data_IF_536251385485
#
_entry.id   IF_536251385485
#
_cell.length_a   1.000
_cell.length_b   1.000
_cell.length_c   1.000
_cell.angle_alpha   90.00
_cell.angle_beta   90.00
_cell.angle_gamma   90.00
#
_symmetry.space_group_name_H-M   'P 1'
#
loop_
_entity.id
_entity.type
_entity.pdbx_description
1 polymer ?
#
# COMPACT_ATOMS: atom_id res chain seq x y z
N UNK A 1 10.88 -18.58 -2.17
CA UNK A 1 11.55 -19.38 -1.28
C UNK A 1 10.94 -19.11 -0.01
N UNK A 2 10.43 -17.59 0.44
CA UNK A 2 10.32 -17.57 2.50
C UNK A 2 9.04 -17.96 2.29
N UNK A 3 8.27 -18.39 1.28
CA UNK A 3 6.70 -19.61 1.42
C UNK A 3 6.67 -20.44 1.83
N UNK A 4 7.87 -21.35 1.14
CA UNK A 4 8.60 -22.65 1.75
C UNK A 4 8.86 -22.81 2.84
N UNK A 5 9.89 -21.66 3.68
CA UNK A 5 10.85 -22.27 4.48
C UNK A 5 9.22 -22.27 5.30
N UNK A 6 8.21 -21.01 5.58
CA UNK A 6 7.04 -21.18 6.36
C UNK A 6 6.27 -22.64 6.53
N UNK A 7 6.11 -22.69 5.48
CA UNK A 7 5.28 -24.06 4.68
C UNK A 7 5.89 -25.07 5.96
N UNK A 8 7.39 -25.10 5.79
CA UNK A 8 7.72 -26.79 6.03
C UNK A 8 7.95 -26.43 7.61
N UNK A 9 8.37 -25.23 8.55
CA UNK A 9 7.78 -25.07 9.38
C UNK A 9 6.99 -25.43 10.36
N UNK A 10 5.83 -24.87 9.64
CA UNK A 10 4.79 -24.98 10.08
C UNK A 10 3.66 -26.21 10.35
N UNK A 11 4.33 -26.91 8.87
CA UNK A 11 3.42 -28.00 8.52
C UNK A 11 2.47 -27.92 7.24
N UNK A 12 2.22 -26.66 6.63
CA UNK A 12 1.51 -26.20 5.93
C UNK A 12 1.16 -27.09 4.45
N UNK A 13 0.18 -27.23 3.98
CA UNK A 13 0.01 -28.19 3.13
C UNK A 13 -0.83 -27.60 1.91
N UNK A 14 -1.65 -26.53 2.36
CA UNK A 14 -2.39 -25.38 1.29
C UNK A 14 -1.53 -25.07 0.33
N UNK A 15 -2.44 -24.17 -0.77
CA UNK A 15 -1.44 -23.75 -1.69
C UNK A 15 -0.27 -22.57 -1.20
N UNK A 16 1.26 -23.07 -2.08
CA UNK A 16 2.27 -22.38 -1.79
C UNK A 16 2.77 -22.07 -2.99
N UNK A 17 2.94 -20.45 -3.38
CA UNK A 17 3.07 -19.92 -4.43
C UNK A 17 3.86 -18.30 -4.31
N UNK A 18 4.35 -17.84 -4.94
CA UNK A 18 5.12 -16.33 -5.04
C UNK A 18 4.69 -16.02 -6.30
N UNK A 19 3.95 -14.40 -6.14
CA UNK A 19 3.66 -13.45 -7.29
C UNK A 19 5.29 -13.38 -7.50
N UNK A 20 5.32 -12.26 -8.42
CA UNK A 20 6.87 -11.67 -9.42
C UNK A 20 6.16 -10.96 -9.82
N UNK A 21 5.99 -9.87 -9.19
CA UNK A 21 5.26 -8.24 -10.05
C UNK A 21 5.99 -7.24 -9.71
N UNK A 22 7.07 -7.26 -9.40
CA UNK A 22 8.16 -5.92 -8.50
C UNK A 22 7.12 -5.38 -7.59
N UNK A 23 7.61 -4.31 -7.61
CA UNK A 23 6.52 -3.45 -6.59
C UNK A 23 4.99 -3.86 -6.44
N UNK A 24 4.52 -4.13 -6.65
CA UNK A 24 3.34 -5.03 -6.37
C UNK A 24 3.29 -6.35 -6.42
N UNK A 25 4.37 -6.72 -6.03
CA UNK A 25 4.39 -8.45 -5.20
C UNK A 25 3.67 -8.74 -4.18
N UNK A 26 3.67 -7.67 -3.26
CA UNK A 26 2.96 -8.07 -2.17
C UNK A 26 1.56 -8.38 -2.15
N UNK A 27 1.20 -6.84 -2.41
CA UNK A 27 -0.20 -6.43 -2.82
C UNK A 27 -0.74 -7.87 -3.58
N UNK A 28 -0.27 -8.47 -5.15
CA UNK A 28 -0.75 -9.51 -5.65
C UNK A 28 -0.87 -10.65 -4.98
N UNK A 29 0.55 -10.90 -3.39
CA UNK A 29 0.33 -12.21 -2.75
C UNK A 29 -0.75 -11.94 -2.21
N UNK A 30 -1.39 -11.18 -1.68
CA UNK A 30 -2.24 -10.64 -0.51
C UNK A 30 -3.86 -11.32 -1.23
N UNK A 31 -4.12 -10.69 -2.30
CA UNK A 31 -4.88 -10.79 -3.41
C UNK A 31 -5.47 -11.79 -3.90
N UNK A 32 -4.64 -12.63 -4.49
CA UNK A 32 -4.51 -14.07 -4.80
C UNK A 32 -4.35 -14.75 -3.62
N UNK A 33 -4.37 -14.73 -2.59
CA UNK A 33 -4.48 -15.63 -1.29
C UNK A 33 -5.74 -15.74 -1.11
N UNK A 34 -6.07 -14.15 -0.93
CA UNK A 34 -7.82 -13.83 -1.10
C UNK A 34 -8.40 -14.78 -1.60
N UNK A 35 -8.27 -14.75 -3.21
CA UNK A 35 -9.24 -15.73 -3.93
C UNK A 35 -8.50 -17.02 -3.51
N UNK A 36 -7.84 -17.33 -3.05
CA UNK A 36 -7.83 -18.92 -3.10
C UNK A 36 -8.64 -19.23 -1.75
N UNK A 37 -8.80 -18.47 -0.49
CA UNK A 37 -9.93 -18.92 0.13
C UNK A 37 -11.19 -18.48 -0.48
N UNK A 38 -11.62 -17.21 -1.23
CA UNK A 38 -13.40 -17.62 -1.99
C UNK A 38 -13.30 -18.75 -2.82
N UNK A 39 -12.53 -19.03 -3.25
CA UNK A 39 -12.52 -20.65 -4.56
C UNK A 39 -12.74 -21.86 -3.28
N UNK A 40 -11.84 -21.80 -2.06
CA UNK A 40 -12.10 -22.91 -1.00
C UNK A 40 -10.99 -23.55 -0.98
N UNK A 41 -9.84 -23.09 -1.71
CA UNK A 41 -8.98 -23.76 -1.76
C UNK A 41 -7.96 -24.28 -0.49
N UNK A 42 -8.10 -23.17 0.53
CA UNK A 42 -7.87 -22.76 1.92
C UNK A 42 -8.84 -22.23 2.56
N UNK A 43 -8.83 -22.47 3.40
CA UNK A 43 -9.90 -21.72 4.98
C UNK A 43 -8.35 -20.72 5.40
N UNK A 44 -7.85 -20.54 5.80
CA UNK A 44 -6.19 -19.69 6.48
C UNK A 44 -5.09 -19.45 4.77
N UNK A 45 -4.98 -18.53 5.30
CA UNK A 45 -3.98 -18.27 4.17
C UNK A 45 -2.63 -17.50 4.89
N UNK A 46 -1.74 -17.75 4.67
CA UNK A 46 -0.36 -16.95 5.35
C UNK A 46 0.07 -15.97 4.00
N UNK A 47 0.09 -14.66 3.87
CA UNK A 47 -0.10 -13.79 2.68
C UNK A 47 0.79 -12.50 2.77
N UNK A 48 2.20 -12.18 2.06
CA UNK A 48 2.53 -10.58 2.20
C UNK A 48 3.93 -11.39 1.63
N UNK A 49 4.85 -10.16 1.82
CA UNK A 49 5.89 -9.88 0.93
C UNK A 49 7.21 -9.75 1.62
N UNK A 50 8.65 -9.76 1.58
CA UNK A 50 9.54 -10.15 1.72
C UNK A 50 10.86 -9.21 0.96
N UNK A 51 11.44 -8.16 1.44
CA UNK A 51 12.10 -7.49 0.42
C UNK A 51 13.67 -7.24 1.50
N UNK A 52 14.90 -7.36 0.68
CA UNK A 52 16.27 -7.60 1.28
C UNK A 52 17.38 -6.97 0.40
N UNK A 53 17.01 -6.02 -0.49
CA UNK A 53 17.68 -5.15 -1.99
C UNK A 53 18.51 -3.88 -1.68
N UNK A 54 19.07 -3.47 -0.21
CA UNK A 54 19.75 -2.56 -0.44
C UNK A 54 21.47 -3.44 0.04
N UNK A 55 21.45 -3.74 -1.56
CA UNK A 55 22.96 -4.24 -2.11
C UNK A 55 23.15 -3.19 -2.62
N UNK A 56 24.70 -3.52 -3.39
CA UNK A 56 25.49 -2.45 -4.15
C UNK A 56 24.95 -2.60 -5.59
N UNK A 57 24.54 -3.93 -5.98
CA UNK A 57 24.08 -4.16 -7.22
C UNK A 57 22.92 -3.68 -7.39
N UNK A 58 21.78 -3.40 -6.52
CA UNK A 58 20.45 -3.24 -6.78
C UNK A 58 20.52 -1.88 -6.66
N UNK A 59 21.23 -1.05 -5.79
CA UNK A 59 21.69 0.22 -5.64
C UNK A 59 22.27 0.71 -7.04
N UNK A 60 23.15 0.01 -8.07
CA UNK A 60 24.04 0.79 -8.96
C UNK A 60 22.73 0.12 -9.88
N UNK A 61 22.08 -0.58 -10.34
CA UNK A 61 21.06 -0.88 -11.07
C UNK A 61 19.43 0.16 -10.97
N UNK A 62 19.36 0.92 -10.06
CA UNK A 62 18.28 1.55 -9.75
C UNK A 62 18.86 3.05 -9.68
N UNK A 63 19.88 3.29 -9.53
CA UNK A 63 20.88 4.37 -10.04
C UNK A 63 20.48 4.71 -11.67
N UNK A 64 21.20 3.48 -12.34
CA UNK A 64 21.59 3.68 -13.56
C UNK A 64 19.95 3.89 -14.45
N UNK A 65 18.94 3.25 -13.89
CA UNK A 65 17.54 4.00 -13.63
C UNK A 65 17.84 5.34 -13.82
N UNK A 66 17.98 6.01 -12.85
CA UNK A 66 18.03 7.26 -12.49
C UNK A 66 16.55 7.34 -11.75
N UNK A 67 16.21 6.21 -10.74
CA UNK A 67 15.36 5.86 -10.21
C UNK A 67 14.76 6.59 -8.59
N UNK A 68 16.21 6.75 -8.27
CA UNK A 68 16.61 6.79 -6.53
C UNK A 68 16.76 8.37 -6.34
N UNK A 69 16.01 8.71 -5.14
CA UNK A 69 16.35 10.49 -4.79
C UNK A 69 18.02 10.42 -5.09
N UNK A 70 18.75 11.89 -5.29
CA UNK A 70 19.90 11.92 -5.12
C UNK A 70 20.16 13.24 -4.64
N UNK A 71 19.05 14.29 -4.38
CA UNK A 71 19.31 15.44 -3.89
C UNK A 71 19.50 15.61 -2.45
N UNK A 72 19.12 14.86 -1.91
CA UNK A 72 18.99 15.07 -0.31
C UNK A 72 20.29 13.92 0.32
N UNK A 73 21.08 13.47 -0.26
CA UNK A 73 22.21 12.53 -0.04
C UNK A 73 23.15 13.35 1.19
N UNK A 74 22.83 14.95 1.20
CA UNK A 74 23.21 15.12 2.67
C UNK A 74 21.86 15.27 4.21
N UNK A 75 21.07 14.96 3.39
CA UNK A 75 19.41 15.02 4.45
C UNK A 75 19.23 13.57 4.33
N UNK A 76 19.48 12.40 4.10
CA UNK A 76 18.87 11.13 4.13
C UNK A 76 17.62 11.01 4.28
N UNK A 77 17.19 11.27 5.71
CA UNK A 77 16.24 11.79 6.23
C UNK A 77 14.30 12.27 5.59
N UNK A 78 14.93 13.02 4.76
CA UNK A 78 14.42 14.20 4.07
C UNK A 78 14.15 13.63 2.75
N UNK A 79 14.80 12.79 2.28
CA UNK A 79 14.94 12.11 0.79
C UNK A 79 13.86 11.41 0.54
N UNK A 80 13.03 10.76 1.23
CA UNK A 80 11.37 9.93 1.17
C UNK A 80 10.88 11.07 1.04
N UNK A 81 9.95 11.76 0.37
CA UNK A 81 9.09 12.73 0.06
C UNK A 81 7.73 12.76 -0.64
N UNK A 82 7.04 11.52 -0.79
CA UNK A 82 5.75 11.72 -1.61
C UNK A 82 4.97 12.67 -2.14
N UNK A 83 4.56 12.91 -3.02
CA UNK A 83 3.70 14.44 -3.16
C UNK A 83 4.30 15.34 -2.63
N UNK A 84 5.66 15.90 -2.12
CA UNK A 84 6.51 16.88 -2.08
C UNK A 84 6.90 17.63 -3.55
N UNK A 85 6.84 18.59 -3.97
CA UNK A 85 7.53 19.58 -4.89
C UNK A 85 8.79 19.24 -5.16
N UNK A 86 9.28 18.64 -3.87
CA UNK A 86 10.77 19.03 -4.17
C UNK A 86 11.62 17.33 -4.32
N UNK A 87 10.29 16.45 -4.03
CA UNK A 87 10.36 14.91 -4.54
C UNK A 87 11.43 14.64 -6.22
N UNK A 88 12.38 13.53 -5.82
CA UNK A 88 13.39 13.29 -7.03
C UNK A 88 13.67 12.20 -7.10
N UNK A 89 12.70 10.70 -6.49
CA UNK A 89 13.12 9.17 -6.66
C UNK A 89 12.66 9.00 -5.22
N UNK A 90 12.59 7.70 -5.64
CA UNK A 90 12.59 6.77 -4.34
C UNK A 90 13.68 6.92 -3.64
N UNK A 91 13.48 6.44 -2.13
CA UNK A 91 15.07 5.80 -1.26
C UNK A 91 14.99 4.22 -1.53
N UNK A 92 15.47 3.25 -1.39
CA UNK A 92 14.88 1.95 -1.37
C UNK A 92 15.08 1.66 0.54
N UNK A 93 14.06 0.90 0.45
CA UNK A 93 13.80 0.05 2.19
C UNK A 93 14.02 -1.38 1.65
N UNK A 94 14.11 -2.13 3.22
CA UNK A 94 13.99 -3.25 3.10
C UNK A 94 13.25 -3.86 4.46
N UNK A 95 12.25 -4.86 4.23
CA UNK A 95 12.09 -5.46 5.40
C UNK A 95 10.56 -6.53 5.12
N UNK A 96 9.72 -6.95 5.88
CA UNK A 96 8.64 -7.80 5.43
C UNK A 96 7.22 -7.75 6.45
N UNK A 97 6.42 -8.14 5.23
CA UNK A 97 5.01 -7.93 5.87
C UNK A 97 4.52 -9.25 5.37
N UNK A 98 3.60 -9.30 6.91
CA UNK A 98 2.57 -10.61 6.65
C UNK A 98 1.44 -10.52 7.14
N UNK A 99 0.16 -10.62 6.49
CA UNK A 99 -0.99 -10.82 6.40
C UNK A 99 -1.43 -12.52 7.07
N UNK A 100 -2.44 -12.76 7.79
CA UNK A 100 -2.84 -14.19 8.05
C UNK A 100 -4.45 -13.82 7.93
N UNK A 101 -4.81 -14.38 6.23
CA UNK A 101 -6.28 -14.03 6.00
C UNK A 101 -6.68 -15.14 6.28
N UNK A 102 -8.19 -15.54 6.30
CA UNK A 102 -8.84 -16.49 7.35
C UNK A 102 -10.33 -16.36 6.67
N UNK A 103 -10.71 -17.46 6.07
CA UNK A 103 -12.58 -17.60 5.48
C UNK A 103 -13.68 -16.89 7.25
N UNK A 104 -14.25 -15.97 6.64
CA UNK A 104 -15.02 -14.48 7.54
C UNK A 104 -15.45 -16.17 8.80
N UNK A 105 -16.45 -17.12 8.38
CA UNK A 105 -17.30 -17.84 9.53
C UNK A 105 -15.90 -18.88 10.20
N UNK A 106 -15.33 -18.99 9.65
CA UNK A 106 -13.76 -20.05 10.01
C UNK A 106 -13.41 -19.22 11.21
N UNK A 107 -13.17 -18.12 11.08
CA UNK A 107 -12.50 -17.22 11.88
C UNK A 107 -13.74 -16.78 13.41
N UNK A 108 -14.93 -16.36 13.11
CA UNK A 108 -15.85 -16.26 14.12
C UNK A 108 -16.38 -17.46 14.84
N UNK A 109 -15.87 -18.96 14.27
CA UNK A 109 -16.25 -19.86 14.97
C UNK A 109 -15.36 -20.07 15.99
N UNK A 110 -14.26 -20.00 15.88
CA UNK A 110 -12.99 -19.43 16.65
C UNK A 110 -12.60 -18.85 17.79
N UNK A 111 -13.18 -17.61 17.78
CA UNK A 111 -13.90 -16.03 18.17
C UNK A 111 -12.61 -15.99 17.83
N UNK A 112 -11.33 -15.62 16.53
CA UNK A 112 -10.72 -14.54 16.31
C UNK A 112 -11.05 -12.89 16.32
N UNK A 113 -9.79 -12.67 16.55
CA UNK A 113 -10.02 -11.08 16.32
C UNK A 113 -10.07 -10.90 14.78
N UNK A 114 -10.63 -10.00 14.38
CA UNK A 114 -10.96 -9.46 13.13
C UNK A 114 -10.63 -8.14 13.02
N UNK A 115 -9.85 -7.80 12.69
CA UNK A 115 -8.89 -6.50 11.99
C UNK A 115 -9.62 -5.69 11.11
N UNK A 116 -10.07 -6.19 9.63
CA UNK A 116 -10.62 -5.76 8.64
C UNK A 116 -11.07 -6.98 7.78
N UNK A 117 -12.10 -6.54 6.83
CA UNK A 117 -12.13 -7.78 5.64
C UNK A 117 -11.44 -7.34 4.66
N UNK A 118 -11.20 -8.07 3.54
CA UNK A 118 -10.51 -8.29 1.96
C UNK A 118 -12.09 -7.99 1.34
N UNK A 119 -12.55 -6.46 0.86
CA UNK A 119 -13.49 -6.22 0.56
C UNK A 119 -13.55 -6.57 -0.78
N UNK A 120 -12.17 -6.23 -1.45
CA UNK A 120 -12.11 -6.20 -3.28
C UNK A 120 -10.92 -6.26 -3.72
N UNK A 121 -10.47 -6.86 -4.64
CA UNK A 121 -9.04 -6.97 -5.01
C UNK A 121 -9.05 -6.35 -7.02
N UNK A 122 -7.97 -5.39 -7.44
CA UNK A 122 -8.38 -5.38 -8.72
C UNK A 122 -7.05 -4.95 -9.18
N UNK A 123 -6.70 -5.69 -10.34
CA UNK A 123 -5.51 -5.97 -10.93
C UNK A 123 -5.85 -5.10 -12.42
N UNK A 124 -4.62 -4.54 -12.92
CA UNK A 124 -4.58 -4.42 -14.43
C UNK A 124 -3.11 -3.57 -15.07
N UNK A 125 -3.08 -4.28 -16.45
CA UNK A 125 -1.76 -3.47 -16.88
C UNK A 125 -1.74 -2.28 -17.51
N UNK A 126 -0.33 -1.75 -17.86
CA UNK A 126 -0.07 -0.07 -18.17
C UNK A 126 -0.17 -0.85 -19.82
N UNK A 127 0.18 -1.62 -20.46
CA UNK A 127 0.55 -2.19 -21.55
C UNK A 127 1.24 -0.86 -22.21
N UNK A 128 2.44 -0.19 -21.40
CA UNK A 128 3.18 1.20 -22.25
C UNK A 128 4.65 1.02 -22.15
N UNK A 129 4.66 1.26 -20.84
CA UNK A 129 6.87 0.98 -20.83
C UNK A 129 7.00 0.28 -20.09
N UNK A 130 8.45 -0.06 -19.41
CA UNK A 130 8.73 -0.97 -18.59
C UNK A 130 9.20 -0.62 -17.30
N UNK A 131 9.19 1.26 -17.16
CA UNK A 131 9.36 1.70 -15.92
C UNK A 131 8.34 2.94 -15.72
N UNK A 132 7.96 3.35 -16.70
CA UNK A 132 6.94 4.64 -17.02
C UNK A 132 5.68 4.26 -16.80
N UNK A 133 4.84 4.66 -15.76
CA UNK A 133 3.17 4.59 -15.66
C UNK A 133 2.74 5.21 -17.25
N UNK A 134 1.41 5.19 -17.51
CA UNK A 134 0.88 5.74 -18.67
C UNK A 134 0.50 7.10 -18.07
N UNK A 135 0.76 8.07 -18.90
CA UNK A 135 0.78 9.35 -18.42
C UNK A 135 -0.85 9.62 -18.00
N UNK A 136 -1.58 9.03 -18.64
CA UNK A 136 -3.25 9.17 -18.00
C UNK A 136 -3.32 8.33 -17.04
N UNK A 137 -2.92 7.77 -16.91
CA UNK A 137 -3.05 6.88 -15.41
C UNK A 137 -4.16 5.86 -15.21
N UNK A 138 -4.26 5.25 -16.64
CA UNK A 138 -5.48 4.77 -16.67
C UNK A 138 -5.08 3.30 -16.21
N UNK A 139 -4.20 2.47 -16.05
CA UNK A 139 -3.60 1.15 -15.19
C UNK A 139 -4.15 1.69 -13.92
N UNK A 140 -3.65 2.37 -13.38
CA UNK A 140 -3.96 2.99 -11.98
C UNK A 140 -5.78 2.56 -11.55
N UNK A 141 -6.17 4.02 -12.73
CA UNK A 141 -7.94 4.11 -12.46
C UNK A 141 -8.51 2.42 -12.73
N UNK A 142 -7.96 1.57 -13.37
CA UNK A 142 -8.46 0.45 -13.61
C UNK A 142 -8.38 -0.71 -12.15
N UNK A 143 -7.30 -0.25 -11.61
CA UNK A 143 -6.98 -1.45 -10.63
C UNK A 143 -8.22 -0.96 -9.96
N UNK A 144 -8.01 0.03 -9.31
CA UNK A 144 -8.86 0.53 -8.10
C UNK A 144 -10.28 1.00 -8.32
N UNK A 145 -10.96 1.43 -10.27
CA UNK A 145 -12.43 0.56 -10.32
C UNK A 145 -12.31 -0.78 -9.77
N UNK A 146 -11.87 -1.53 -10.55
CA UNK A 146 -11.85 -3.28 -10.36
C UNK A 146 -12.13 -3.45 -8.78
N UNK A 147 -11.26 -2.70 -7.98
CA UNK A 147 -11.31 -3.44 -6.51
C UNK A 147 -12.84 -2.74 -6.16
N UNK A 148 -13.32 -1.89 -6.55
CA UNK A 148 -14.48 -1.26 -6.08
C UNK A 148 -15.73 -1.84 -6.65
N UNK A 149 -15.56 -2.13 -7.67
CA UNK A 149 -16.93 -3.28 -8.65
C UNK A 149 -16.37 -4.77 -8.08
N UNK A 150 -15.45 -5.39 -7.66
CA UNK A 150 -15.61 -6.69 -6.67
C UNK A 150 -16.01 -6.59 -5.30
N UNK A 151 -15.40 -5.39 -4.96
CA UNK A 151 -16.28 -5.01 -3.33
C UNK A 151 -17.61 -4.91 -3.23
N UNK A 152 -18.41 -4.34 -4.38
CA UNK A 152 -19.54 -3.66 -4.42
C UNK A 152 -19.34 -1.88 -3.59
N UNK A 153 -18.49 -1.83 -3.73
CA UNK A 153 -18.33 -0.35 -2.81
C UNK A 153 -18.35 0.69 -3.85
N UNK A 154 -19.03 1.63 -3.31
CA UNK A 154 -18.88 3.38 -4.24
C UNK A 154 -17.85 3.52 -4.07
N UNK A 155 -17.39 4.68 -4.45
CA UNK A 155 -16.04 5.30 -4.48
C UNK A 155 -15.98 6.39 -3.23
N UNK A 156 -17.88 7.02 -3.12
CA UNK A 156 -17.59 8.18 -2.10
C UNK A 156 -18.00 7.10 -0.44
N UNK A 157 -18.07 5.76 -0.48
CA UNK A 157 -17.90 4.80 0.94
C UNK A 157 -16.17 4.74 1.03
N UNK A 158 -15.23 4.78 0.14
CA UNK A 158 -13.92 4.84 0.59
C UNK A 158 -13.80 6.28 1.59
N UNK A 159 -13.03 6.20 2.48
CA UNK A 159 -12.62 7.32 3.47
C UNK A 159 -11.45 7.37 3.79
N UNK A 160 -10.17 6.40 2.64
CA UNK A 160 -8.86 6.42 3.32
C UNK A 160 -8.18 5.78 2.05
N UNK A 161 -7.33 6.06 1.19
CA UNK A 161 -6.33 6.25 0.59
C UNK A 161 -4.67 5.84 0.70
N UNK A 162 -4.18 4.48 0.49
CA UNK A 162 -2.91 4.43 1.67
C UNK A 162 -1.95 4.31 -0.39
N UNK A 163 -1.87 5.47 -0.67
CA UNK A 163 -1.05 5.40 -1.86
C UNK A 163 0.07 4.68 -2.30
N UNK A 164 0.15 4.49 -3.66
CA UNK A 164 1.68 3.86 -3.93
C UNK A 164 3.01 4.84 -3.98
N UNK A 165 2.90 6.18 -4.20
CA UNK A 165 3.61 7.44 -4.15
C UNK A 165 4.64 7.16 -3.20
N UNK A 166 6.09 6.91 -4.33
CA UNK A 166 6.91 6.20 -4.10
C UNK A 166 7.93 7.38 -4.10
N UNK A 167 7.77 9.13 -3.52
CA UNK A 167 8.66 9.87 -4.17
C UNK A 167 9.27 10.70 -5.38
N UNK A 168 8.42 9.90 -6.20
CA UNK A 168 8.83 9.94 -7.67
C UNK A 168 8.39 10.90 -8.54
N UNK A 169 8.84 12.28 -9.32
CA UNK A 169 8.05 12.95 -9.78
C UNK A 169 6.97 12.98 -11.00
N UNK A 170 7.08 11.56 -11.69
CA UNK A 170 5.97 11.11 -12.64
C UNK A 170 5.01 10.35 -11.91
N UNK A 171 5.32 9.58 -10.83
CA UNK A 171 4.87 8.14 -10.46
C UNK A 171 3.27 8.91 -9.64
N UNK A 172 4.12 9.54 -8.50
CA UNK A 172 3.21 10.44 -7.72
C UNK A 172 2.17 10.92 -8.06
N UNK A 173 2.31 11.76 -9.49
CA UNK A 173 1.49 12.70 -9.91
C UNK A 173 0.52 11.91 -10.84
N UNK A 174 0.66 11.10 -11.51
CA UNK A 174 0.24 9.64 -12.49
C UNK A 174 -1.12 9.47 -11.28
N UNK A 175 -0.40 8.61 -10.46
CA UNK A 175 -1.64 8.56 -9.31
C UNK A 175 -2.56 9.45 -8.71
N UNK A 176 -1.80 10.63 -7.90
CA UNK A 176 -2.87 11.70 -7.56
C UNK A 176 -4.60 12.04 -8.43
N UNK A 177 -3.71 12.17 -9.80
CA UNK A 177 -4.92 11.92 -11.33
C UNK A 177 -5.78 10.78 -11.07
N UNK A 178 -5.23 9.85 -11.53
CA UNK A 178 -6.02 8.20 -11.12
C UNK A 178 -6.76 8.44 -9.73
N UNK A 179 -6.04 8.63 -8.65
CA UNK A 179 -7.49 8.70 -7.61
C UNK A 179 -9.08 9.90 -7.54
N UNK A 180 -7.78 10.94 -8.54
CA UNK A 180 -9.59 12.03 -8.63
C UNK A 180 -9.78 11.74 -9.71
N UNK A 181 -10.11 10.87 -10.71
CA UNK A 181 -10.49 10.47 -11.79
C UNK A 181 -11.83 9.61 -10.72
N UNK A 182 -11.04 8.43 -10.04
CA UNK A 182 -11.82 7.55 -9.63
C UNK A 182 -12.70 7.91 -8.51
N UNK A 183 -12.40 8.85 -8.20
CA UNK A 183 -12.83 9.41 -6.87
C UNK A 183 -14.09 11.05 -6.82
N UNK A 184 -13.79 11.77 -7.90
CA UNK A 184 -14.53 11.79 -8.34
C UNK A 184 -14.94 13.33 -7.81
N UNK A 185 -16.30 14.03 -7.38
CA UNK A 185 -16.63 14.67 -6.73
C UNK A 185 -16.19 14.49 -4.84
N UNK A 186 -16.01 12.90 -4.60
CA UNK A 186 -15.61 13.07 -3.04
C UNK A 186 -14.36 13.23 -2.90
N UNK A 187 -13.36 13.24 -3.93
CA UNK A 187 -11.79 13.87 -3.89
C UNK A 187 -11.99 15.38 -3.61
N UNK A 188 -12.84 15.97 -4.72
CA UNK A 188 -12.94 17.20 -4.70
C UNK A 188 -13.51 17.65 -3.91
N UNK A 189 -14.22 17.13 -2.59
CA UNK A 189 -14.55 17.95 -1.79
C UNK A 189 -14.06 18.07 -0.46
N UNK A 190 -12.53 17.47 -0.49
CA UNK A 190 -11.63 16.47 0.54
C UNK A 190 -12.43 15.95 1.46
N UNK A 191 -13.50 14.67 1.14
CA UNK A 191 -14.08 13.97 2.19
C UNK A 191 -13.31 12.74 1.87
N UNK A 192 -12.21 12.32 0.96
CA UNK A 192 -11.12 11.45 1.19
C UNK A 192 -9.90 11.67 1.54
N UNK A 193 -9.56 11.12 2.25
CA UNK A 193 -7.99 11.09 2.94
C UNK A 193 -6.78 9.99 2.09
N UNK A 194 -5.85 10.91 1.60
CA UNK A 194 -4.81 9.86 1.23
C UNK A 194 -3.52 10.47 1.81
N UNK A 195 -3.11 9.41 1.89
CA UNK A 195 -1.13 9.27 2.26
C UNK A 195 -0.37 8.57 1.14
N UNK A 196 0.89 8.56 1.35
CA UNK A 196 1.94 7.17 1.30
C UNK A 196 2.88 7.27 2.60
N UNK A 197 2.27 5.93 3.29
CA UNK A 197 2.85 5.06 4.25
C UNK A 197 4.76 4.70 3.96
N UNK A 198 5.00 5.08 2.75
CA UNK A 198 6.49 5.04 2.63
C UNK A 198 7.28 5.18 3.33
N UNK A 199 6.82 6.44 3.66
CA UNK A 199 7.30 7.55 4.72
C UNK A 199 6.28 7.40 6.31
N UNK A 200 6.97 6.77 7.28
CA UNK A 200 5.92 6.20 8.27
C UNK A 200 6.82 6.50 9.97
N UNK A 201 5.92 7.36 11.04
CA UNK A 201 6.06 7.66 12.03
C UNK A 201 5.60 6.31 12.73
N UNK A 202 6.29 5.43 13.26
CA UNK A 202 6.04 3.99 13.90
C UNK A 202 5.55 4.72 15.89
N UNK A 203 3.93 4.87 16.19
CA UNK A 203 3.94 4.92 17.77
C UNK A 203 4.06 3.41 17.75
N UNK A 204 5.20 2.42 18.22
CA UNK A 204 4.82 1.31 18.51
C UNK A 204 4.32 1.45 20.11
N UNK A 205 3.12 0.45 19.87
CA UNK A 205 2.18 -0.02 21.38
C UNK A 205 2.80 -1.90 21.27
N UNK A 206 4.31 -1.57 21.57
CA UNK A 206 4.22 -3.01 22.18
C UNK A 206 4.83 -2.34 23.86
N UNK A 207 3.89 -3.16 24.88
CA UNK A 207 3.84 -2.31 25.89
C UNK A 207 5.38 -2.59 26.82
N UNK A 208 6.05 -2.09 26.92
CA UNK A 208 7.13 -1.46 27.42
C UNK A 208 7.42 -0.03 27.51
N UNK A 209 7.69 0.57 28.40
CA UNK A 209 8.46 1.98 28.42
C UNK A 209 9.83 2.12 27.49
N UNK A 210 9.21 2.88 26.17
CA UNK A 210 10.17 3.25 25.29
C UNK A 210 9.60 4.62 25.22
N UNK A 211 10.18 5.91 25.67
CA UNK A 211 10.34 6.81 25.19
C UNK A 211 11.01 6.56 23.56
N UNK A 212 10.08 6.30 22.69
CA UNK A 212 10.96 6.45 21.25
C UNK A 212 10.52 8.12 20.81
N UNK A 213 12.08 8.52 21.06
CA UNK A 213 12.46 10.14 20.64
C UNK A 213 11.61 10.02 19.17
N UNK A 214 11.23 10.83 18.43
CA UNK A 214 10.97 11.06 17.16
C UNK A 214 12.69 10.96 15.81
N UNK A 215 12.55 9.71 16.25
CA UNK A 215 13.53 8.61 15.20
C UNK A 215 13.36 8.00 14.40
N UNK A 216 13.74 8.30 13.41
CA UNK A 216 13.77 8.00 11.71
C UNK A 216 12.59 7.27 10.91
N UNK A 217 12.63 8.03 10.50
CA UNK A 217 12.38 7.65 9.03
C UNK A 217 11.88 6.57 8.26
N UNK A 218 11.05 7.61 7.71
CA UNK A 218 10.73 6.63 6.62
C UNK A 218 11.23 4.95 6.75
N UNK A 219 10.17 4.23 5.88
CA UNK A 219 10.53 2.91 5.42
C UNK A 219 10.73 2.80 4.29
N UNK A 220 11.06 3.72 3.76
CA UNK A 220 11.64 3.81 1.45
C UNK A 220 10.25 2.95 1.35
N UNK A 221 10.82 2.60 0.27
CA UNK A 221 10.37 1.93 -1.13
C UNK A 221 10.36 0.20 -0.71
N UNK A 222 9.74 -0.20 -0.13
CA UNK A 222 10.17 -1.72 0.60
C UNK A 222 10.00 -3.01 -1.08
N UNK A 223 10.06 -2.43 -2.69
CA UNK A 223 9.85 -2.81 -3.55
C UNK A 223 8.75 -4.08 -3.62
N UNK A 224 9.46 -5.65 -3.19
CA UNK A 224 8.27 -6.75 -3.63
C UNK A 224 7.63 -6.64 -2.18
N UNK A 225 8.26 -6.25 -1.15
CA UNK A 225 7.23 -6.12 0.53
C UNK A 225 6.32 -5.02 0.44
N UNK A 226 6.56 -3.93 -0.36
CA UNK A 226 6.25 -2.67 0.07
C UNK A 226 4.55 -2.99 0.11
N UNK A 227 3.50 -3.75 -0.80
CA UNK A 227 2.53 -3.28 -0.78
C UNK A 227 2.18 -4.52 0.38
N UNK A 228 2.39 -5.19 0.93
CA UNK A 228 2.34 -5.43 1.91
C UNK A 228 2.26 -5.06 3.09
N UNK A 229 3.24 -4.45 3.67
CA UNK A 229 3.42 -3.68 4.47
C UNK A 229 2.11 -2.79 4.47
N UNK A 230 2.03 -1.62 3.24
CA UNK A 230 0.96 -0.97 3.13
C UNK A 230 -0.15 -1.23 3.21
N UNK A 231 -0.83 -2.68 3.08
CA UNK A 231 -1.43 -2.98 3.28
C UNK A 231 -1.72 -3.37 4.54
N UNK A 232 -0.86 -3.93 5.59
CA UNK A 232 -1.09 -4.16 7.08
C UNK A 232 -1.50 -2.83 7.29
N UNK A 233 -0.88 -1.31 7.21
CA UNK A 233 -0.89 -0.16 7.41
C UNK A 233 -2.55 0.25 7.24
N UNK A 234 -3.07 -0.13 6.23
CA UNK A 234 -4.29 0.45 6.01
C UNK A 234 -5.29 -0.50 6.44
N UNK A 235 -5.14 -1.51 7.00
CA UNK A 235 -5.67 -2.11 7.72
C UNK A 235 -5.47 -2.07 9.39
N UNK A 236 -4.99 -1.71 9.92
CA UNK A 236 -4.32 -1.00 11.24
C UNK A 236 -4.84 0.47 10.92
N UNK A 237 -5.17 1.18 10.11
CA UNK A 237 -6.18 2.22 9.90
C UNK A 237 -7.28 2.40 10.13
N UNK A 238 -8.27 1.54 9.54
CA UNK A 238 -9.69 1.32 9.60
C UNK A 238 -9.90 0.67 11.40
N UNK A 239 -8.77 -0.39 11.50
CA UNK A 239 -8.89 -0.72 12.97
C UNK A 239 -8.74 0.19 14.22
N UNK A 240 -8.04 0.93 13.92
CA UNK A 240 -7.37 2.66 14.86
C UNK A 240 -8.80 3.41 15.04
N UNK A 241 -8.92 3.60 13.20
CA UNK A 241 -9.76 4.94 13.55
C UNK A 241 -8.65 5.95 12.77
N UNK A 242 -7.49 5.52 12.31
CA UNK A 242 -6.50 6.67 12.49
C UNK A 242 -5.67 6.87 11.07
N UNK A 243 -5.88 7.94 9.75
CA UNK A 243 -5.39 7.84 8.63
C UNK A 243 -3.75 8.79 8.79
N UNK A 244 -2.99 8.19 8.51
CA UNK A 244 -1.18 7.87 8.89
C UNK A 244 -0.80 9.10 7.64
N UNK A 245 0.08 10.26 8.14
CA UNK A 245 -0.14 11.23 7.29
C UNK A 245 1.53 10.83 6.00
N UNK A 246 1.36 11.62 5.19
CA UNK A 246 2.53 11.61 4.45
C UNK A 246 3.90 12.10 5.11
N UNK A 247 5.00 11.63 5.76
CA UNK A 247 6.01 12.56 6.24
C UNK A 247 6.84 13.14 5.22
N UNK A 248 7.43 14.31 5.57
CA UNK A 248 8.30 15.07 4.54
C UNK A 248 7.57 15.82 3.68
N UNK A 249 6.26 15.90 3.75
CA UNK A 249 5.42 16.63 2.69
C UNK A 249 4.99 18.39 3.39
N UNK A 250 6.50 19.00 3.21
CA UNK A 250 6.69 20.44 3.73
C UNK A 250 5.99 21.17 2.49
N UNK A 251 5.79 21.10 1.19
CA UNK A 251 5.25 21.90 -0.19
C UNK A 251 4.98 20.86 -0.59
N UNK A 252 3.59 20.50 -1.17
CA UNK A 252 2.76 20.01 -1.71
C UNK A 252 2.85 20.18 -3.42
N UNK A 253 3.21 19.43 -3.88
CA UNK A 253 2.88 19.73 -5.64
C UNK A 253 1.84 20.55 -5.65
N UNK A 254 1.99 21.48 -7.00
CA UNK A 254 1.08 22.36 -7.58
C UNK A 254 0.06 22.08 -8.30
N UNK A 255 -0.10 20.73 -8.27
CA UNK A 255 -1.49 19.95 -9.11
C UNK A 255 -2.66 19.56 -7.86
N UNK A 256 -2.10 19.78 -6.18
CA UNK A 256 -2.87 19.69 -5.26
C UNK A 256 -3.53 21.08 -4.56
N UNK A 257 -4.21 21.05 -4.08
CA UNK A 257 -5.79 22.37 -4.03
C UNK A 257 -5.55 21.97 -2.20
N UNK A 258 -6.46 23.14 -1.51
CA UNK A 258 -6.90 23.29 0.06
C UNK A 258 -8.19 21.71 -0.02
N UNK A 259 -8.62 21.00 -0.81
CA UNK A 259 -9.39 20.39 -0.74
C UNK A 259 -8.52 18.80 -1.44
N UNK A 260 -8.18 18.82 -2.02
CA UNK A 260 -7.56 17.71 -2.96
C UNK A 260 -6.21 17.88 -2.49
N UNK A 261 -5.75 17.69 -1.31
CA UNK A 261 -4.32 17.25 -0.72
C UNK A 261 -4.09 16.51 0.11
N UNK A 262 -2.63 15.63 0.07
CA UNK A 262 -2.38 14.50 0.51
C UNK A 262 -2.16 14.94 2.08
N UNK A 263 -2.53 13.62 2.81
CA UNK A 263 -2.34 14.18 4.34
C UNK A 263 -0.71 14.45 5.04
N UNK A 264 -0.84 15.81 5.39
CA UNK A 264 -0.02 16.53 5.97
C UNK A 264 0.56 16.28 7.50
N UNK A 265 -0.94 15.74 8.18
CA UNK A 265 -0.94 15.06 9.56
C UNK A 265 -2.01 14.08 9.93
N UNK A 266 -1.41 13.34 10.74
CA UNK A 266 -2.28 12.16 11.06
C UNK A 266 -4.03 12.59 11.20
N UNK A 267 -4.87 12.15 10.54
CA UNK A 267 -6.50 12.05 11.17
C UNK A 267 -7.25 11.03 11.40
N UNK A 268 -7.61 11.90 12.98
CA UNK A 268 -8.41 10.49 13.75
C UNK A 268 -9.78 10.85 13.50
N UNK A 269 -10.40 9.25 12.56
CA UNK A 269 -11.91 9.26 12.32
C UNK A 269 -12.78 7.96 12.31
N UNK A 270 -13.58 7.58 12.65
CA UNK A 270 -13.87 6.41 11.80
C UNK A 270 -13.68 5.85 10.39
N UNK A 271 -12.89 4.69 10.11
CA UNK A 271 -12.85 4.54 8.49
C UNK A 271 -13.61 2.95 8.65
N UNK A 272 -14.70 2.94 7.38
CA UNK A 272 -15.34 2.32 7.02
C UNK A 272 -14.83 1.55 6.24
N UNK A 273 -14.27 1.67 4.81
CA UNK A 273 -13.66 1.66 3.61
C UNK A 273 -12.02 2.16 3.27
N UNK A 274 -11.18 1.64 3.40
CA UNK A 274 -9.81 2.18 3.14
C UNK A 274 -9.13 1.13 1.79
N UNK A 275 -8.10 1.72 0.83
CA UNK A 275 -7.90 0.95 0.04
C UNK A 275 -6.28 1.24 -0.38
N UNK A 276 -5.49 0.24 -0.39
CA UNK A 276 -4.30 0.20 -0.63
C UNK A 276 -3.42 -0.03 -2.23
N UNK A 277 -2.91 0.91 -2.89
CA UNK A 277 -2.23 0.74 -3.95
C UNK A 277 -0.90 0.21 -4.27
N UNK A 278 -0.86 -0.54 -5.53
CA UNK A 278 0.24 -0.78 -5.86
C UNK A 278 0.79 -0.98 -6.96
N UNK A 279 1.34 -0.17 -7.95
CA UNK A 279 2.15 0.20 -9.00
C UNK A 279 3.58 -0.17 -9.44
N UNK A 280 3.86 -1.51 -9.83
CA UNK A 280 5.28 -2.21 -10.19
C UNK A 280 5.81 -1.65 -11.50
N UNK A 281 6.91 -1.66 -11.14
CA UNK A 281 7.91 -2.11 -13.23
C UNK A 281 6.87 -3.25 -14.01
N UNK A 282 7.10 -2.97 -14.78
CA UNK A 282 6.31 -3.96 -15.89
C UNK A 282 5.24 -3.24 -16.03
N UNK A 283 4.84 -2.44 -15.45
CA UNK A 283 3.13 -1.84 -15.23
C UNK A 283 2.27 -2.39 -15.18
N UNK A 284 2.43 -3.28 -14.37
CA UNK A 284 1.68 -4.33 -13.06
C UNK A 284 1.09 -3.20 -12.03
N UNK A 285 -0.10 -3.34 -12.04
CA UNK A 285 -1.04 -2.73 -11.05
C UNK A 285 -1.99 -3.29 -9.88
N UNK A 286 -2.04 -3.01 -9.19
CA UNK A 286 -2.72 -3.83 -7.51
C UNK A 286 -3.33 -2.36 -7.19
N UNK A 287 -4.65 -3.04 -6.66
CA UNK A 287 -5.20 -1.98 -5.56
C UNK A 287 -6.15 -3.55 -4.73
N UNK A 288 -6.22 -3.12 -3.18
CA UNK A 288 -6.54 -3.81 -1.98
C UNK A 288 -7.33 -2.76 -1.34
N UNK A 289 -8.74 -3.58 -1.72
CA UNK A 289 -10.03 -2.57 -0.92
C UNK A 289 -9.85 -3.15 0.23
N UNK A 290 -10.12 -3.32 1.99
CA UNK A 290 -10.75 -3.10 3.33
C UNK A 290 -11.59 -2.79 3.62
N UNK A 291 -12.06 -3.28 4.12
CA UNK A 291 -13.69 -2.85 4.84
C UNK A 291 -13.62 -3.00 6.25
N UNK A 292 -14.64 -2.44 7.32
CA UNK A 292 -14.56 -2.25 8.72
C UNK A 292 -15.48 -3.51 9.25
N UNK A 293 -15.13 -4.49 9.69
CA UNK A 293 -15.75 -5.50 10.35
C UNK A 293 -17.70 -4.98 10.73
N UNK A 294 -17.69 -4.22 11.04
CA UNK A 294 -19.04 -3.34 11.24
C UNK A 294 -20.07 -3.27 10.38
N UNK A 295 -18.98 -3.26 9.28
CA UNK A 295 -20.24 -3.06 7.85
C UNK A 295 -20.32 -4.17 7.12
N UNK A 296 -19.84 -5.31 7.56
CA UNK A 296 -20.04 -6.83 7.00
C UNK A 296 -21.12 -7.23 7.12
N UNK A 297 -22.27 -6.74 6.66
CA UNK A 297 -23.50 -7.23 6.03
C UNK A 297 -23.16 -7.77 4.64
N UNK A 298 -22.52 -9.04 4.25
CA UNK A 298 -22.06 -9.35 3.39
C UNK A 298 -23.32 -10.38 3.31
#
# INVERSE_FOLDING_TARGET
MASGHVSIKYGFQGPNHAAVTACATGAHSIGDATRMIQFGDADVMVAGGTESSIDALSIAGFCRLRALSTKYNSHPFEASRPFDSGRDGFVIGEGAGVLILEEYEHARKRGAKIYAAVGGYGMSGDAHHITQPRANGRGATLSMMRALQQGGIRPEQVDYINAHATSTPLGDSVEAEAIKRVFGDHAARGDLGFSSTKVIFFMGFVGFWWKVSALQGATGHLLGAAGAVEAIFTVLSIHRGVMPLSLNLSKPDAMFDDKFCPLSSSKEMIIRAAMSNSFGFGGTNASLLFTSCLNAKL
#
